data_IF_401190704051
#
_entry.id   IF_401190704051
#
_cell.length_a   1.000
_cell.length_b   1.000
_cell.length_c   1.000
_cell.angle_alpha   90.00
_cell.angle_beta   90.00
_cell.angle_gamma   90.00
#
_symmetry.space_group_name_H-M   'P 1'
#
loop_
_entity.id
_entity.type
_entity.pdbx_description
1 polymer ?
#
# COMPACT_ATOMS: atom_id res chain seq x y z
N UNK A 1 32.10 -63.83 19.07
CA UNK A 1 31.48 -62.48 19.91
C UNK A 1 32.11 -61.37 19.27
N UNK A 2 30.71 -60.98 18.50
CA UNK A 2 31.03 -59.97 17.09
C UNK A 2 30.65 -58.66 17.47
N UNK A 3 31.64 -57.37 17.75
CA UNK A 3 31.29 -56.26 18.27
C UNK A 3 31.10 -55.13 17.03
N UNK A 4 29.87 -54.27 16.95
CA UNK A 4 29.38 -53.71 16.36
C UNK A 4 29.47 -52.41 16.13
N UNK A 5 30.76 -51.80 15.42
CA UNK A 5 30.89 -50.66 15.69
C UNK A 5 29.96 -49.47 14.99
N UNK A 6 28.78 -48.73 15.67
CA UNK A 6 27.90 -48.35 15.25
C UNK A 6 28.90 -46.59 14.85
N UNK A 7 28.93 -46.13 13.82
CA UNK A 7 28.78 -44.90 13.32
C UNK A 7 28.00 -44.00 12.98
N UNK A 8 28.10 -42.96 14.07
CA UNK A 8 26.63 -42.23 14.43
C UNK A 8 27.46 -40.72 13.39
N UNK A 9 26.73 -40.30 12.16
CA UNK A 9 27.09 -39.88 11.36
C UNK A 9 26.18 -38.35 11.70
N UNK A 10 26.71 -37.23 12.45
CA UNK A 10 26.05 -36.10 12.61
C UNK A 10 25.98 -35.64 11.46
N UNK A 11 25.11 -35.24 10.83
CA UNK A 11 25.16 -34.25 9.51
C UNK A 11 24.52 -32.91 10.22
N UNK A 12 25.31 -32.07 10.64
CA UNK A 12 25.59 -30.77 9.98
C UNK A 12 24.54 -30.11 9.13
N UNK A 13 23.40 -29.68 9.14
CA UNK A 13 22.67 -29.09 8.58
C UNK A 13 23.17 -27.55 8.56
N UNK A 14 23.72 -27.11 7.13
CA UNK A 14 23.65 -25.46 7.47
C UNK A 14 22.01 -24.86 8.02
N UNK A 15 22.08 -23.62 8.86
CA UNK A 15 21.44 -22.90 8.99
C UNK A 15 21.17 -22.05 8.26
N UNK A 16 20.33 -21.82 7.30
CA UNK A 16 20.03 -20.60 6.02
C UNK A 16 19.56 -19.54 7.24
N UNK A 17 20.81 -18.53 7.26
CA UNK A 17 20.16 -17.36 8.20
C UNK A 17 19.21 -16.41 7.30
N UNK A 18 17.95 -16.32 7.11
CA UNK A 18 17.20 -15.54 6.54
C UNK A 18 18.32 -13.80 6.98
N UNK A 19 18.55 -13.29 5.72
CA UNK A 19 19.15 -12.05 6.39
C UNK A 19 17.93 -10.93 6.33
N UNK A 20 17.72 -9.87 6.68
CA UNK A 20 17.03 -8.74 6.49
C UNK A 20 16.61 -8.45 5.28
N UNK A 21 15.74 -8.76 4.46
CA UNK A 21 15.08 -8.66 3.37
C UNK A 21 14.72 -6.73 3.40
N UNK A 22 15.28 -6.14 2.99
CA UNK A 22 15.28 -4.60 2.64
C UNK A 22 13.88 -4.70 1.49
N UNK A 23 12.78 -5.16 1.79
CA UNK A 23 11.52 -4.77 0.84
C UNK A 23 11.69 -3.18 0.61
N UNK A 24 12.46 -2.58 -0.57
CA UNK A 24 11.83 -1.52 -1.05
C UNK A 24 10.25 -1.53 -0.59
N UNK A 25 9.71 -0.71 0.00
CA UNK A 25 8.22 -0.48 -0.23
C UNK A 25 7.92 0.38 -0.97
N UNK A 26 6.96 -0.26 -2.20
CA UNK A 26 6.31 0.39 -3.24
C UNK A 26 4.92 1.26 -2.56
N UNK A 27 4.72 2.28 -3.18
CA UNK A 27 3.35 2.62 -2.26
C UNK A 27 2.38 1.63 -1.74
N UNK A 28 2.05 1.61 -0.09
CA UNK A 28 1.11 0.26 0.14
C UNK A 28 -0.08 0.23 -0.77
N UNK A 29 -0.65 1.19 -1.43
CA UNK A 29 -1.79 1.51 -1.88
C UNK A 29 -1.47 1.64 -3.44
N UNK A 30 -2.95 1.01 -3.95
CA UNK A 30 -3.28 0.99 -5.40
C UNK A 30 -4.68 1.86 -5.78
N UNK A 31 -4.26 2.81 -7.13
CA UNK A 31 -5.56 3.41 -7.60
C UNK A 31 -6.87 2.48 -7.53
N UNK A 32 -8.09 2.48 -6.65
CA UNK A 32 -9.53 2.03 -7.01
C UNK A 32 -9.84 1.66 -8.26
N UNK A 33 -9.71 2.75 -8.88
CA UNK A 33 -9.85 2.91 -10.38
C UNK A 33 -9.03 3.58 -11.26
N UNK A 34 -8.69 3.01 -12.42
CA UNK A 34 -8.01 3.31 -13.59
C UNK A 34 -8.58 3.58 -14.91
N UNK A 35 -7.67 4.20 -15.87
CA UNK A 35 -6.28 5.27 -15.46
C UNK A 35 -6.75 5.83 -13.97
N UNK A 36 -5.97 6.60 -13.32
CA UNK A 36 -5.76 6.99 -12.36
C UNK A 36 -7.17 8.05 -12.20
N UNK A 37 -8.14 8.17 -11.37
CA UNK A 37 -9.35 9.21 -11.19
C UNK A 37 -8.32 10.41 -10.95
N UNK A 38 -9.16 11.14 -11.07
CA UNK A 38 -9.73 12.52 -10.59
C UNK A 38 -10.49 12.35 -9.39
N UNK A 39 -9.63 13.25 -8.56
CA UNK A 39 -10.53 13.48 -7.08
C UNK A 39 -11.38 14.75 -7.16
N UNK A 40 -12.75 13.91 -6.99
CA UNK A 40 -13.43 15.56 -7.20
C UNK A 40 -14.11 16.43 -6.04
N UNK A 41 -14.27 15.28 -4.64
CA UNK A 41 -14.12 15.76 -3.30
C UNK A 41 -13.26 15.13 -2.83
N UNK A 42 -12.80 15.35 -1.88
CA UNK A 42 -11.42 14.76 -1.27
C UNK A 42 -12.24 14.64 0.77
N UNK A 43 -10.87 14.05 1.53
CA UNK A 43 -11.49 14.15 2.94
C UNK A 43 -11.87 15.53 3.48
N UNK A 44 -12.73 15.39 4.55
CA UNK A 44 -13.33 16.60 5.37
C UNK A 44 -13.39 15.49 6.23
N UNK A 45 -12.90 15.48 7.71
CA UNK A 45 -13.43 14.71 8.86
C UNK A 45 -14.39 15.22 9.75
N UNK A 46 -15.81 14.71 10.06
CA UNK A 46 -16.15 15.86 10.93
C UNK A 46 -15.76 15.81 11.90
N UNK A 47 -16.19 17.50 12.52
CA UNK A 47 -16.32 17.46 13.95
C UNK A 47 -16.60 16.70 15.40
N UNK A 48 -17.43 16.08 14.48
CA UNK A 48 -17.82 14.97 15.96
C UNK A 48 -18.70 13.93 15.39
N UNK A 49 -18.74 12.91 16.00
CA UNK A 49 -19.14 11.59 15.44
C UNK A 49 -20.27 11.46 13.67
N UNK A 50 -21.39 12.58 14.68
CA UNK A 50 -22.33 12.82 13.47
C UNK A 50 -22.15 13.79 12.88
N UNK A 51 -21.23 14.58 12.38
CA UNK A 51 -21.62 15.98 12.51
C UNK A 51 -21.31 15.75 10.65
N UNK A 52 -21.68 17.32 9.67
CA UNK A 52 -21.10 17.11 8.97
C UNK A 52 -19.65 16.71 8.88
N UNK A 53 -19.53 16.22 6.61
CA UNK A 53 -18.19 16.16 6.54
C UNK A 53 -18.23 15.55 5.42
N UNK A 54 -16.95 14.83 5.22
CA UNK A 54 -16.58 13.89 4.28
C UNK A 54 -15.67 13.21 4.71
N UNK A 55 -16.25 11.64 4.91
CA UNK A 55 -15.95 10.31 5.38
C UNK A 55 -15.02 9.37 4.66
N UNK A 56 -14.64 9.73 3.20
CA UNK A 56 -13.87 9.59 1.87
C UNK A 56 -13.18 10.42 1.02
N UNK A 57 -13.03 9.73 0.36
CA UNK A 57 -13.15 10.86 -1.32
C UNK A 57 -14.31 10.20 -2.34
N UNK A 58 -14.09 11.20 -2.93
CA UNK A 58 -14.96 11.00 -4.09
C UNK A 58 -13.97 10.99 -5.64
N UNK A 59 -13.93 10.04 -5.98
CA UNK A 59 -12.84 9.82 -7.13
C UNK A 59 -14.36 9.66 -8.13
N UNK A 60 -13.97 10.73 -9.24
CA UNK A 60 -14.68 10.73 -10.56
C UNK A 60 -14.48 9.09 -11.64
N UNK A 61 -15.38 9.09 -11.83
CA UNK A 61 -15.59 7.23 -12.58
C UNK A 61 -16.65 7.25 -13.87
N UNK A 62 -16.41 6.36 -14.43
CA UNK A 62 -17.39 5.89 -15.92
C UNK A 62 -18.57 4.67 -15.64
N UNK A 63 -19.33 4.98 -16.11
CA UNK A 63 -20.08 3.60 -16.37
C UNK A 63 -20.19 2.21 -16.71
N UNK A 64 -20.10 1.45 -15.34
CA UNK A 64 -19.64 0.00 -14.89
C UNK A 64 -18.16 0.02 -14.86
N UNK A 65 -17.50 1.00 -14.49
CA UNK A 65 -15.90 0.89 -14.76
C UNK A 65 -15.47 -0.20 -13.48
N UNK A 66 -14.62 -0.64 -13.48
CA UNK A 66 -14.01 -1.95 -12.82
C UNK A 66 -14.01 -0.96 -11.82
N UNK A 67 -13.69 -1.53 -10.11
CA UNK A 67 -13.46 -0.67 -8.99
C UNK A 67 -12.59 -2.29 -8.79
N UNK A 68 -11.48 -1.61 -8.52
CA UNK A 68 -10.07 -2.63 -8.05
C UNK A 68 -10.03 -2.26 -6.49
N UNK A 69 -9.55 -3.26 -5.63
CA UNK A 69 -9.02 -3.72 -4.02
C UNK A 69 -7.65 -2.47 -3.98
N UNK A 70 -7.50 -1.59 -3.14
CA UNK A 70 -6.89 -0.54 -3.16
C UNK A 70 -5.05 -1.51 -2.13
N UNK A 71 -5.80 -2.13 -1.23
CA UNK A 71 -5.16 -3.00 -0.64
C UNK A 71 -5.37 -4.51 -0.73
N UNK A 72 -4.11 -5.21 -0.60
CA UNK A 72 -4.59 -6.87 -0.36
C UNK A 72 -5.27 -6.84 0.93
N UNK A 73 -6.16 -8.10 1.22
CA UNK A 73 -7.11 -8.01 2.34
C UNK A 73 -8.23 -9.54 1.76
N UNK A 74 -9.08 -9.14 2.63
CA UNK A 74 -10.55 -9.97 3.29
C UNK A 74 -12.00 -9.31 2.81
N UNK A 75 -12.98 -9.46 2.19
CA UNK A 75 -14.34 -9.04 2.02
C UNK A 75 -14.75 -9.23 3.29
N UNK A 76 -14.93 -8.29 4.24
CA UNK A 76 -15.54 -8.34 5.24
C UNK A 76 -17.09 -7.69 5.29
N UNK A 77 -17.39 -7.20 4.33
CA UNK A 77 -19.18 -7.17 3.98
C UNK A 77 -19.04 -6.66 2.22
N UNK A 78 -20.49 -7.18 1.91
CA UNK A 78 -20.51 -7.45 0.68
C UNK A 78 -22.49 -7.02 0.60
N UNK A 79 -22.65 -6.01 0.25
CA UNK A 79 -24.75 -5.56 0.86
C UNK A 79 -25.08 -4.58 -0.04
N UNK A 80 -26.33 -3.59 0.64
CA UNK A 80 -26.38 -2.67 0.62
C UNK A 80 -26.84 -2.02 1.87
N UNK A 81 -26.28 -0.62 2.09
CA UNK A 81 -26.50 -0.04 3.14
C UNK A 81 -27.48 1.50 2.54
N UNK A 82 -28.89 1.61 3.57
CA UNK A 82 -29.77 2.73 2.87
C UNK A 82 -30.10 2.34 1.26
N UNK A 83 -29.85 1.75 0.83
CA UNK A 83 -29.47 1.06 -0.78
C UNK A 83 -28.99 1.34 -1.63
N UNK A 84 -27.46 2.02 -1.22
CA UNK A 84 -26.24 2.39 -1.50
C UNK A 84 -25.72 0.72 -1.48
N UNK A 85 -24.90 0.31 -2.37
CA UNK A 85 -24.58 -0.66 -3.08
C UNK A 85 -23.15 -0.84 -2.42
N UNK A 86 -22.48 -1.40 -1.50
CA UNK A 86 -21.40 -1.40 -0.77
C UNK A 86 -20.45 -3.20 -0.76
N UNK A 87 -18.80 -2.84 -0.90
CA UNK A 87 -17.84 -3.50 -0.59
C UNK A 87 -17.08 -2.75 0.54
N UNK A 88 -16.53 -3.99 1.56
CA UNK A 88 -15.58 -3.56 1.97
C UNK A 88 -14.58 -4.34 2.47
N UNK A 89 -13.16 -3.99 2.62
CA UNK A 89 -12.37 -5.13 2.72
C UNK A 89 -11.64 -5.01 4.03
N UNK A 90 -11.28 -5.86 4.61
CA UNK A 90 -10.36 -6.12 6.05
C UNK A 90 -9.52 -6.20 5.67
N UNK A 91 -7.82 -5.21 5.97
CA UNK A 91 -6.70 -5.21 5.91
C UNK A 91 -6.11 -5.60 7.36
N UNK A 92 -7.02 -6.12 8.38
CA UNK A 92 -6.43 -6.17 9.81
C UNK A 92 -6.07 -5.11 10.46
N UNK A 93 -6.97 -4.33 11.38
CA UNK A 93 -7.23 -3.39 12.22
C UNK A 93 -7.87 -2.01 11.22
N UNK A 94 -7.53 -1.96 10.02
CA UNK A 94 -7.53 -1.04 8.93
C UNK A 94 -9.47 -1.57 7.87
N UNK A 95 -9.84 -0.65 7.58
CA UNK A 95 -11.03 -1.76 6.00
C UNK A 95 -10.72 -0.05 5.43
N UNK A 96 -11.06 -0.56 4.02
CA UNK A 96 -11.41 0.18 2.75
C UNK A 96 -13.13 0.03 2.75
N UNK A 97 -13.75 1.31 2.01
CA UNK A 97 -15.37 0.80 1.71
C UNK A 97 -15.01 1.42 0.46
N UNK A 98 -16.03 0.99 -0.07
CA UNK A 98 -16.29 1.45 -2.06
C UNK A 98 -17.97 1.30 -1.99
N UNK A 99 -18.07 2.50 -2.68
CA UNK A 99 -19.78 2.97 -3.20
C UNK A 99 -19.91 3.66 -4.15
N UNK A 100 -20.78 3.69 -4.85
CA UNK A 100 -21.64 2.10 -4.80
C UNK A 100 -20.89 1.59 -5.81
N UNK A 101 -20.96 0.27 -5.27
CA UNK A 101 -20.37 -1.04 -6.55
C UNK A 101 -21.14 -2.06 -6.44
N UNK A 102 -21.47 -2.52 -7.66
CA UNK A 102 -22.30 -4.20 -8.18
C UNK A 102 -20.90 -4.84 -7.71
N UNK A 103 -21.03 -5.84 -6.88
CA UNK A 103 -19.87 -6.59 -5.98
C UNK A 103 -20.01 -7.46 -6.90
N UNK A 104 -18.75 -8.62 -7.80
CA UNK A 104 -18.04 -9.38 -8.29
C UNK A 104 -17.86 -10.35 -7.29
N UNK A 105 -17.28 -9.96 -5.73
CA UNK A 105 -16.67 -10.69 -4.87
C UNK A 105 -17.71 -11.32 -3.60
N UNK A 106 -17.37 -12.07 -3.02
CA UNK A 106 -18.14 -12.73 -1.97
C UNK A 106 -17.51 -12.03 -0.34
N UNK A 107 -18.16 -12.28 1.06
CA UNK A 107 -17.82 -12.05 1.72
C UNK A 107 -16.71 -12.81 2.11
N UNK A 108 -15.99 -12.83 2.96
CA UNK A 108 -14.88 -13.81 3.31
C UNK A 108 -13.67 -14.24 1.74
N UNK A 109 -14.09 -13.12 1.29
CA UNK A 109 -12.71 -13.85 -0.32
C UNK A 109 -11.44 -13.11 0.08
N UNK A 110 -10.48 -13.41 -0.05
CA UNK A 110 -9.59 -12.92 0.06
C UNK A 110 -8.99 -12.12 -1.40
N UNK A 111 -8.99 -11.41 -1.01
CA UNK A 111 -8.18 -10.20 -2.73
C UNK A 111 -6.44 -9.78 -2.19
N UNK A 112 -6.20 -9.60 -3.30
CA UNK A 112 -4.96 -9.29 -3.33
C UNK A 112 -5.08 -7.12 -4.14
N UNK A 113 -4.19 -6.94 -3.59
CA UNK A 113 -4.17 -5.27 -4.43
C UNK A 113 -4.26 -5.09 -5.64
N UNK A 114 -4.94 -4.14 -6.35
CA UNK A 114 -5.52 -4.12 -7.84
C UNK A 114 -6.23 -5.50 -8.02
N UNK A 115 -6.91 -6.06 -7.41
CA UNK A 115 -7.81 -7.01 -7.83
C UNK A 115 -9.28 -6.31 -7.95
N UNK A 116 -10.18 -7.35 -8.94
CA UNK A 116 -11.52 -6.59 -9.27
C UNK A 116 -12.19 -7.02 -7.89
N UNK A 117 -12.95 -5.88 -7.24
CA UNK A 117 -14.18 -5.71 -6.36
C UNK A 117 -15.36 -6.14 -7.08
N UNK A 118 -15.69 -5.35 -8.06
CA UNK A 118 -16.41 -4.89 -8.93
C UNK A 118 -16.92 -4.29 -10.07
N UNK A 119 -18.13 -3.46 -9.80
CA UNK A 119 -18.27 -3.08 -10.81
C UNK A 119 -18.81 -1.15 -10.50
N UNK A 120 -18.67 -0.10 -10.81
CA UNK A 120 -19.31 1.45 -10.50
C UNK A 120 -20.79 1.42 -11.14
N UNK A 121 -21.67 1.45 -9.96
CA UNK A 121 -22.69 1.73 -9.96
C UNK A 121 -23.00 3.44 -9.97
N UNK A 122 -24.41 3.92 -10.83
CA UNK A 122 -25.14 5.18 -10.67
C UNK A 122 -25.52 5.83 -9.18
N UNK A 123 -26.78 4.46 -9.14
CA UNK A 123 -27.37 4.84 -7.95
C UNK A 123 -26.57 4.51 -7.10
N UNK A 124 -26.80 5.63 -5.81
CA UNK A 124 -26.21 6.22 -4.75
C UNK A 124 -24.86 6.76 -4.71
N UNK A 125 -24.31 7.60 -6.28
CA UNK A 125 -22.87 8.06 -6.57
C UNK A 125 -23.43 9.53 -5.69
N UNK A 126 -22.28 10.11 -5.05
CA UNK A 126 -22.19 11.35 -4.11
C UNK A 126 -22.21 12.45 -5.68
N UNK A 127 -21.77 12.09 -6.64
CA UNK A 127 -21.92 13.27 -7.59
C UNK A 127 -22.84 13.12 -9.08
N UNK A 128 -24.18 12.59 -8.57
CA UNK A 128 -25.38 12.76 -9.43
C UNK A 128 -25.49 13.95 -10.16
N UNK A 129 -25.69 13.72 -11.32
CA UNK A 129 -25.95 12.38 -12.17
C UNK A 129 -24.59 12.12 -13.05
N UNK A 130 -23.61 12.74 -12.52
CA UNK A 130 -22.12 11.99 -12.72
C UNK A 130 -21.57 11.09 -11.65
N UNK A 131 -21.03 9.90 -12.53
CA UNK A 131 -20.37 8.51 -11.70
C UNK A 131 -19.10 9.14 -11.01
N UNK A 132 -19.25 8.71 -9.69
CA UNK A 132 -18.21 8.65 -8.96
C UNK A 132 -17.87 7.22 -7.96
N UNK A 133 -16.80 7.15 -7.51
CA UNK A 133 -16.63 6.57 -6.57
C UNK A 133 -16.33 7.13 -5.39
N UNK A 134 -17.51 6.81 -4.34
CA UNK A 134 -16.95 7.00 -2.81
C UNK A 134 -16.09 6.25 -1.88
N UNK A 135 -14.86 6.47 -2.01
CA UNK A 135 -13.25 5.03 -1.38
C UNK A 135 -13.52 5.63 0.15
N UNK A 136 -13.67 5.28 1.06
CA UNK A 136 -13.56 5.19 2.48
C UNK A 136 -12.29 4.34 2.72
N UNK A 137 -11.82 5.02 3.87
CA UNK A 137 -10.49 4.62 5.13
C UNK A 137 -11.06 4.13 6.41
N UNK A 138 -10.71 3.18 7.22
CA UNK A 138 -11.39 3.67 8.48
C UNK A 138 -10.73 2.64 9.09
N UNK A 139 -10.08 3.19 10.47
CA UNK A 139 -9.26 2.77 11.27
C UNK A 139 -9.87 2.24 12.73
N UNK A 140 -9.59 1.27 13.32
CA UNK A 140 -10.90 0.24 14.62
C UNK A 140 -11.71 0.45 14.10
N UNK A 141 -13.14 0.56 14.94
CA UNK A 141 -14.11 0.95 14.66
C UNK A 141 -14.80 1.86 14.04
N UNK A 142 -14.72 3.33 14.21
CA UNK A 142 -15.12 4.41 13.53
C UNK A 142 -14.24 6.03 13.38
N UNK A 143 -12.66 5.72 13.65
CA UNK A 143 -11.94 6.58 13.10
C UNK A 143 -11.74 6.77 11.67
N UNK A 144 -12.13 7.71 10.74
CA UNK A 144 -11.72 7.56 9.43
C UNK A 144 -10.72 8.63 9.26
N UNK A 145 -9.65 7.85 8.01
CA UNK A 145 -8.74 8.41 7.59
C UNK A 145 -8.86 9.15 6.34
N UNK A 146 -7.96 9.83 5.58
CA UNK A 146 -7.60 9.80 4.11
C UNK A 146 -6.91 8.87 3.30
N UNK A 147 -8.43 7.89 2.43
CA UNK A 147 -7.60 7.19 1.97
C UNK A 147 -6.57 7.39 0.87
N UNK A 148 -6.42 8.55 0.46
CA UNK A 148 -5.03 8.86 -0.19
C UNK A 148 -3.67 8.92 0.11
N UNK A 149 -4.27 8.72 1.54
CA UNK A 149 -2.78 8.71 2.44
C UNK A 149 -2.08 6.90 2.24
N UNK A 150 -2.72 5.98 1.70
CA UNK A 150 -2.72 4.64 0.92
C UNK A 150 -1.63 4.66 -0.01
N UNK A 151 -1.91 6.12 -0.77
CA UNK A 151 -0.91 5.62 -2.19
C UNK A 151 0.34 6.44 -2.13
N UNK A 152 0.88 6.95 -1.23
CA UNK A 152 1.64 7.86 -0.61
C UNK A 152 2.22 9.27 -1.44
N UNK A 153 0.48 9.79 -1.79
CA UNK A 153 0.21 11.00 -2.56
C UNK A 153 0.23 12.03 -1.12
N UNK A 154 -0.17 11.90 0.04
CA UNK A 154 -0.39 12.53 1.10
C UNK A 154 0.24 13.99 1.20
N UNK A 155 -0.57 14.78 1.91
CA UNK A 155 0.16 16.33 1.86
C UNK A 155 2.02 16.09 2.76
N UNK A 156 2.48 16.48 1.72
CA UNK A 156 4.12 16.77 1.88
C UNK A 156 4.04 18.22 3.17
N UNK A 157 3.75 17.87 4.77
CA UNK A 157 3.67 19.10 5.65
C UNK A 157 5.30 19.32 5.63
N UNK A 158 5.87 20.34 4.77
CA UNK A 158 7.34 20.31 5.09
C UNK A 158 7.32 21.16 6.86
N UNK A 159 7.79 20.40 7.56
CA UNK A 159 8.42 20.89 8.72
C UNK A 159 9.41 22.58 8.56
N UNK A 160 9.01 23.53 9.69
CA UNK A 160 10.02 24.60 9.10
C UNK A 160 10.79 24.33 9.70
N UNK A 161 12.48 24.23 8.65
CA UNK A 161 13.29 24.26 8.77
C UNK A 161 13.89 25.17 10.61
N UNK A 162 14.40 24.37 11.13
CA UNK A 162 14.95 24.84 13.00
C UNK A 162 15.99 25.83 12.29
N UNK A 163 16.41 26.90 12.39
CA UNK A 163 17.08 27.83 12.01
C UNK A 163 18.20 28.00 13.22
N UNK A 164 18.50 26.89 14.33
CA UNK A 164 19.25 26.31 14.32
C UNK A 164 19.91 25.31 14.55
N UNK A 165 19.20 24.80 13.76
CA UNK A 165 19.99 23.10 12.54
C UNK A 165 21.15 23.91 11.22
N UNK A 166 21.82 24.26 11.67
CA UNK A 166 22.39 25.14 10.80
C UNK A 166 22.81 23.70 9.41
N UNK A 167 23.44 24.72 7.96
CA UNK A 167 22.88 23.53 6.71
C UNK A 167 23.66 22.52 7.10
N UNK A 168 22.44 21.23 6.41
CA UNK A 168 22.89 19.72 6.50
C UNK A 168 24.36 19.51 5.58
N UNK A 169 25.52 19.22 6.02
CA UNK A 169 26.91 19.16 5.88
C UNK A 169 26.02 17.61 4.62
N UNK A 170 25.96 18.35 3.49
CA UNK A 170 26.28 17.20 2.54
C UNK A 170 27.52 16.54 2.78
N UNK A 171 27.63 15.30 2.90
CA UNK A 171 28.96 14.74 2.87
C UNK A 171 29.33 14.66 1.28
N UNK A 172 30.92 15.52 0.76
CA UNK A 172 31.50 15.17 -0.53
C UNK A 172 30.96 13.39 -0.79
N UNK A 173 30.17 13.62 -1.94
CA UNK A 173 30.29 11.66 -2.39
C UNK A 173 31.69 11.89 -3.29
N UNK A 174 32.31 10.93 -1.97
CA UNK A 174 33.74 10.21 -2.11
C UNK A 174 33.42 9.54 -3.67
N UNK A 175 33.28 9.94 -4.81
CA UNK A 175 33.85 9.44 -6.43
C UNK A 175 35.06 8.04 -5.95
N UNK A 176 34.43 7.23 -5.67
CA UNK A 176 35.42 5.77 -6.26
C UNK A 176 35.76 5.57 -7.21
N UNK A 177 36.87 6.52 -7.93
CA UNK A 177 37.08 6.48 -9.24
C UNK A 177 38.19 5.55 -9.20
N UNK A 178 37.67 4.18 -10.12
CA UNK A 178 38.59 3.23 -10.43
C UNK A 178 39.48 3.67 -11.62
N UNK A 179 40.52 4.34 -11.15
CA UNK A 179 41.38 4.74 -12.15
C UNK A 179 42.12 3.87 -12.88
N UNK A 180 41.92 3.33 -14.25
CA UNK A 180 42.02 2.15 -15.03
C UNK A 180 43.93 2.79 -15.28
N UNK A 181 45.07 2.65 -14.65
CA UNK A 181 46.38 2.41 -15.20
C UNK A 181 46.72 1.77 -15.58
N UNK A 182 46.90 1.49 -17.01
CA UNK A 182 47.78 0.67 -17.79
C UNK A 182 49.24 0.54 -17.00
N UNK A 183 49.09 -0.66 -16.58
CA UNK A 183 50.57 -1.15 -15.85
C UNK A 183 50.11 -2.60 -16.88
N UNK A 184 50.78 -3.12 -17.69
CA UNK A 184 51.36 -4.02 -18.46
C UNK A 184 52.83 -4.08 -17.07
N UNK A 185 52.89 -5.12 -16.18
CA UNK A 185 53.92 -5.66 -16.02
C UNK A 185 53.72 -6.00 -14.27
N UNK A 186 54.49 -7.23 -13.64
CA UNK A 186 54.17 -7.91 -12.55
C UNK A 186 52.87 -8.39 -11.85
N UNK A 187 52.67 -9.64 -11.78
CA UNK A 187 51.74 -10.24 -10.66
C UNK A 187 51.88 -10.09 -9.50
N UNK A 188 50.95 -9.45 -8.48
CA UNK A 188 50.72 -9.38 -7.40
C UNK A 188 49.07 -8.95 -6.93
N UNK A 189 48.49 -10.03 -6.37
CA UNK A 189 47.23 -10.20 -5.63
C UNK A 189 47.09 -8.87 -5.14
N UNK A 190 46.00 -8.09 -5.61
CA UNK A 190 45.60 -6.74 -5.00
C UNK A 190 43.76 -7.64 -3.97
N UNK A 191 43.69 -7.32 -3.46
CA UNK A 191 42.94 -7.37 -2.40
C UNK A 191 42.23 -6.02 -2.06
N UNK A 192 41.08 -5.44 -2.33
CA UNK A 192 39.71 -4.95 -1.69
C UNK A 192 39.25 -5.50 -0.56
N UNK A 193 39.13 -4.34 0.39
CA UNK A 193 38.67 -4.75 1.61
C UNK A 193 37.36 -3.40 0.95
#
# INVERSE_FOLDING_TARGET
MKRWLICLVVALLPTLADGPSNAVEGPPGAWPLQPRPEVVRGFEPPSSPWGPGHRGVDLAGRPNQVVRAALAGRVSFVGRIAGVAVVVVDHGGRRTTYEPVRSSVHRGELVARGAALGHLELFGSHCWPRWCLHWGLIEGADHYLDPLSLLGVGRVRLLPLDPTLGPVRTAPAQARGCAWANALRSRSLVTCV
#
